data_IF_525330279369
#
_entry.id   IF_525330279369
#
_cell.length_a   1.000
_cell.length_b   1.000
_cell.length_c   1.000
_cell.angle_alpha   90.00
_cell.angle_beta   90.00
_cell.angle_gamma   90.00
#
_symmetry.space_group_name_H-M   'P 1'
#
loop_
_entity.id
_entity.type
_entity.pdbx_description
1 polymer ?
#
# COMPACT_ATOMS: atom_id res chain seq x y z
N UNK A 1 -76.42 -15.72 -23.08
CA UNK A 1 -74.80 -16.34 -23.92
C UNK A 1 -73.95 -15.25 -23.59
N UNK A 2 -73.07 -14.69 -22.48
CA UNK A 2 -71.62 -15.42 -22.35
C UNK A 2 -70.41 -15.66 -23.73
N UNK A 3 -69.83 -14.97 -24.44
CA UNK A 3 -68.64 -14.29 -23.55
C UNK A 3 -68.36 -13.10 -24.08
N UNK A 4 -68.42 -11.57 -22.91
CA UNK A 4 -67.65 -10.43 -23.32
C UNK A 4 -67.13 -10.42 -21.84
N UNK A 5 -65.91 -10.80 -21.85
CA UNK A 5 -65.00 -10.74 -20.38
C UNK A 5 -63.37 -10.80 -21.09
N UNK A 6 -62.40 -9.75 -20.43
CA UNK A 6 -62.58 -8.67 -19.54
C UNK A 6 -60.95 -8.35 -19.94
N UNK A 7 -61.56 -6.95 -20.01
CA UNK A 7 -60.51 -5.60 -19.87
C UNK A 7 -60.81 -4.76 -18.51
N UNK A 8 -59.31 -4.60 -17.92
CA UNK A 8 -58.88 -4.04 -17.08
C UNK A 8 -58.94 -4.27 -15.56
N UNK A 9 -58.05 -3.83 -14.58
CA UNK A 9 -58.14 -3.67 -13.43
C UNK A 9 -57.29 -5.47 -12.65
N UNK A 10 -56.39 -5.00 -12.22
CA UNK A 10 -55.81 -4.83 -11.20
C UNK A 10 -54.37 -4.18 -11.25
N UNK A 11 -54.56 -2.59 -11.07
CA UNK A 11 -53.21 -2.50 -10.49
C UNK A 11 -53.44 -2.38 -9.07
N UNK A 12 -52.71 -2.64 -8.13
CA UNK A 12 -52.24 -2.57 -6.63
C UNK A 12 -51.40 -3.55 -5.98
N UNK A 13 -50.22 -2.54 -5.65
CA UNK A 13 -49.54 -3.28 -4.25
C UNK A 13 -48.98 -4.81 -4.46
N UNK A 14 -47.73 -5.05 -4.71
CA UNK A 14 -46.61 -5.34 -3.85
C UNK A 14 -45.41 -4.32 -3.80
N UNK A 15 -45.68 -3.37 -3.00
CA UNK A 15 -44.66 -2.56 -2.18
C UNK A 15 -43.38 -4.01 -1.36
N UNK A 16 -42.71 -4.09 -2.81
CA UNK A 16 -41.56 -4.74 -2.16
C UNK A 16 -40.14 -3.66 -2.41
N UNK A 17 -39.59 -3.85 -1.33
CA UNK A 17 -38.74 -2.76 -1.47
C UNK A 17 -37.35 -3.29 -2.48
N UNK A 18 -37.47 -3.14 -3.72
CA UNK A 18 -35.76 -3.51 -4.20
C UNK A 18 -34.76 -3.34 -3.68
N UNK A 19 -34.51 -4.24 -2.65
CA UNK A 19 -33.29 -4.23 -2.12
C UNK A 19 -32.29 -4.50 -3.64
N UNK A 20 -31.28 -3.13 -3.68
CA UNK A 20 -30.15 -3.64 -4.20
C UNK A 20 -29.78 -4.49 -3.38
N UNK A 21 -29.81 -5.72 -3.79
CA UNK A 21 -28.52 -7.07 -4.04
C UNK A 21 -27.57 -6.57 -4.61
N UNK A 22 -26.73 -5.85 -4.00
CA UNK A 22 -25.29 -5.75 -3.72
C UNK A 22 -24.74 -7.32 -4.39
N UNK A 23 -24.31 -7.36 -5.87
CA UNK A 23 -24.00 -8.56 -6.45
C UNK A 23 -23.02 -8.71 -5.49
N UNK A 24 -22.46 -9.86 -4.89
CA UNK A 24 -21.57 -9.93 -3.94
C UNK A 24 -20.79 -10.71 -4.54
N UNK A 25 -20.36 -10.83 -5.78
CA UNK A 25 -19.16 -11.66 -6.13
C UNK A 25 -19.06 -10.56 -7.44
N UNK A 26 -17.52 -10.56 -7.41
CA UNK A 26 -17.24 -9.85 -9.29
C UNK A 26 -17.07 -10.69 -10.47
N UNK A 27 -17.47 -11.77 -10.08
CA UNK A 27 -17.46 -13.23 -11.30
C UNK A 27 -18.92 -13.20 -11.61
N UNK A 28 -20.09 -12.74 -10.87
CA UNK A 28 -21.12 -13.17 -11.48
C UNK A 28 -22.02 -11.66 -12.18
N UNK A 29 -21.27 -10.58 -11.83
CA UNK A 29 -21.70 -9.42 -12.66
C UNK A 29 -21.00 -9.50 -14.35
N UNK A 30 -19.39 -10.01 -13.70
CA UNK A 30 -18.69 -10.10 -15.61
C UNK A 30 -19.80 -11.00 -16.83
N UNK A 31 -20.01 -12.02 -16.06
CA UNK A 31 -20.60 -12.78 -16.39
C UNK A 31 -22.35 -12.61 -17.83
N UNK A 32 -22.68 -11.45 -16.61
CA UNK A 32 -24.16 -11.13 -17.52
C UNK A 32 -23.45 -9.57 -18.51
N UNK A 33 -22.67 -9.08 -18.12
CA UNK A 33 -22.06 -7.84 -19.11
C UNK A 33 -21.43 -8.33 -20.39
N UNK A 34 -20.73 -9.95 -20.25
CA UNK A 34 -20.49 -10.51 -21.52
C UNK A 34 -21.90 -10.69 -22.47
N UNK A 35 -22.58 -11.72 -21.83
CA UNK A 35 -23.44 -12.03 -22.68
C UNK A 35 -24.16 -10.84 -23.48
N UNK A 36 -24.74 -9.82 -22.47
CA UNK A 36 -25.36 -8.38 -23.23
C UNK A 36 -24.30 -8.01 -24.14
N UNK A 37 -23.34 -7.65 -23.85
CA UNK A 37 -22.38 -7.40 -25.13
C UNK A 37 -22.11 -8.23 -26.22
N UNK A 38 -22.12 -9.64 -25.92
CA UNK A 38 -22.56 -10.60 -27.25
C UNK A 38 -24.05 -10.38 -28.00
N UNK A 39 -24.59 -10.28 -27.40
CA UNK A 39 -25.83 -9.86 -27.72
C UNK A 39 -26.13 -8.39 -28.38
N UNK A 40 -25.72 -7.65 -28.09
CA UNK A 40 -25.29 -6.35 -29.11
C UNK A 40 -24.43 -6.15 -29.81
N UNK A 41 -23.30 -6.99 -30.13
CA UNK A 41 -22.58 -7.32 -30.74
C UNK A 41 -23.04 -8.03 -31.91
N UNK A 42 -24.27 -9.35 -32.05
CA UNK A 42 -24.78 -9.67 -32.97
C UNK A 42 -25.56 -8.74 -33.61
N UNK A 43 -26.41 -7.75 -32.85
CA UNK A 43 -28.04 -6.99 -33.14
C UNK A 43 -26.44 -5.68 -34.32
N UNK A 44 -25.24 -5.59 -33.92
CA UNK A 44 -25.04 -3.87 -34.12
C UNK A 44 -24.17 -4.95 -35.73
N UNK A 45 -23.59 -6.34 -35.72
CA UNK A 45 -23.16 -7.03 -37.06
C UNK A 45 -24.34 -6.80 -38.16
N UNK A 46 -25.80 -7.02 -37.63
CA UNK A 46 -26.83 -7.24 -38.50
C UNK A 46 -27.15 -5.38 -39.17
N UNK A 47 -27.46 -4.75 -37.58
CA UNK A 47 -27.59 -3.00 -38.21
C UNK A 47 -27.01 -2.48 -37.60
N UNK A 48 -25.73 -2.06 -37.86
CA UNK A 48 -24.78 -1.00 -37.40
C UNK A 48 -25.62 0.62 -37.08
N UNK A 49 -25.37 0.80 -35.94
CA UNK A 49 -26.11 1.98 -35.25
C UNK A 49 -25.46 2.69 -33.86
N UNK A 50 -25.77 4.32 -34.13
CA UNK A 50 -25.07 4.69 -33.01
C UNK A 50 -25.46 4.56 -31.68
N UNK A 51 -26.72 4.01 -31.60
CA UNK A 51 -27.17 3.31 -30.46
C UNK A 51 -26.22 2.49 -29.70
N UNK A 52 -26.37 1.42 -30.76
CA UNK A 52 -25.67 0.03 -30.51
C UNK A 52 -23.99 -0.15 -30.24
N UNK A 53 -23.54 1.21 -30.45
CA UNK A 53 -22.00 1.27 -30.66
C UNK A 53 -22.21 1.79 -29.22
N UNK A 54 -22.31 2.90 -28.69
CA UNK A 54 -22.86 3.62 -27.43
C UNK A 54 -23.20 2.67 -26.26
N UNK A 55 -23.88 1.19 -26.60
CA UNK A 55 -24.65 0.10 -25.57
C UNK A 55 -23.02 -1.11 -25.57
N UNK A 56 -22.62 -0.97 -26.37
CA UNK A 56 -21.20 -2.06 -26.83
C UNK A 56 -20.12 -0.95 -25.75
N UNK A 57 -19.57 -0.09 -26.10
CA UNK A 57 -19.22 1.15 -25.34
C UNK A 57 -18.86 0.96 -23.60
N UNK A 58 -20.79 0.76 -23.40
CA UNK A 58 -21.35 0.71 -22.31
C UNK A 58 -20.79 -0.24 -21.09
N UNK A 59 -20.66 -1.77 -21.89
CA UNK A 59 -20.72 -3.02 -21.53
C UNK A 59 -19.00 -3.31 -21.48
N UNK A 60 -18.60 -2.64 -22.40
CA UNK A 60 -16.92 -3.12 -22.01
C UNK A 60 -16.59 -2.14 -20.93
N UNK A 61 -16.83 -0.66 -20.96
CA UNK A 61 -16.43 -0.13 -19.61
C UNK A 61 -16.81 -0.85 -18.32
N UNK A 62 -18.12 -1.99 -18.44
CA UNK A 62 -18.88 -2.19 -16.95
C UNK A 62 -17.89 -3.24 -16.48
N UNK A 63 -17.43 -4.20 -18.03
CA UNK A 63 -16.28 -5.45 -17.80
C UNK A 63 -14.85 -4.78 -17.47
N UNK A 64 -14.49 -3.26 -17.20
CA UNK A 64 -13.82 -2.65 -16.82
C UNK A 64 -12.47 -3.16 -17.80
N UNK A 65 -12.97 -2.47 -19.47
CA UNK A 65 -12.14 -2.32 -20.60
C UNK A 65 -11.43 -3.45 -20.86
N UNK A 66 -11.90 -4.84 -21.32
CA UNK A 66 -11.28 -6.37 -21.82
C UNK A 66 -10.21 -5.56 -22.88
N UNK A 67 -9.08 -6.43 -23.15
CA UNK A 67 -8.30 -5.99 -24.80
C UNK A 67 -9.07 -5.90 -25.71
N UNK A 68 -10.21 -6.48 -26.21
CA UNK A 68 -11.08 -6.95 -26.99
C UNK A 68 -11.89 -5.43 -27.73
N UNK A 69 -11.93 -4.60 -26.48
CA UNK A 69 -12.84 -3.11 -26.62
C UNK A 69 -12.18 -1.89 -27.45
N UNK A 70 -10.50 -2.45 -27.93
CA UNK A 70 -10.48 -1.32 -28.89
C UNK A 70 -10.86 -1.27 -30.13
N UNK A 71 -11.66 -2.38 -30.49
CA UNK A 71 -12.02 -2.33 -31.60
C UNK A 71 -13.55 -2.12 -31.34
N UNK A 72 -14.26 -1.81 -30.82
CA UNK A 72 -15.17 -1.02 -30.57
C UNK A 72 -15.22 0.45 -30.30
N UNK A 73 -14.10 0.60 -30.00
CA UNK A 73 -13.37 1.98 -30.00
C UNK A 73 -13.15 2.67 -31.14
N UNK A 74 -12.48 2.38 -32.45
CA UNK A 74 -12.20 2.08 -32.86
C UNK A 74 -13.22 1.97 -34.03
N UNK A 75 -14.58 1.48 -34.08
CA UNK A 75 -15.66 1.61 -35.06
C UNK A 75 -16.43 2.73 -34.34
N UNK A 76 -16.66 3.16 -33.04
CA UNK A 76 -17.17 4.46 -32.16
C UNK A 76 -16.48 5.59 -32.95
N UNK A 77 -15.11 5.64 -33.11
CA UNK A 77 -14.27 6.26 -33.96
C UNK A 77 -15.01 6.59 -35.28
N UNK A 78 -14.73 5.85 -35.95
CA UNK A 78 -15.03 6.16 -37.64
C UNK A 78 -16.65 6.25 -37.42
N UNK A 79 -17.34 5.82 -36.77
CA UNK A 79 -19.11 6.29 -37.21
C UNK A 79 -19.12 7.35 -36.38
N UNK A 80 -19.00 7.90 -34.84
CA UNK A 80 -19.52 9.01 -34.36
C UNK A 80 -18.22 10.37 -34.24
N UNK A 81 -17.11 10.10 -35.42
CA UNK A 81 -15.62 10.73 -35.10
C UNK A 81 -15.26 10.89 -33.70
N UNK A 82 -14.15 11.50 -33.59
CA UNK A 82 -13.39 11.41 -31.87
C UNK A 82 -14.31 12.85 -31.48
N UNK A 83 -14.85 12.74 -30.32
CA UNK A 83 -15.19 13.84 -29.30
C UNK A 83 -14.02 13.20 -28.12
N UNK A 84 -14.91 14.56 -26.77
CA UNK A 84 -14.04 14.90 -25.80
C UNK A 84 -14.39 13.03 -24.95
N UNK A 85 -15.67 13.07 -25.06
CA UNK A 85 -15.97 11.80 -24.09
C UNK A 85 -15.47 10.31 -24.71
N UNK A 86 -15.23 10.19 -25.66
CA UNK A 86 -14.56 8.81 -26.45
C UNK A 86 -13.42 9.05 -26.36
N UNK A 87 -12.48 10.18 -26.82
CA UNK A 87 -11.15 10.56 -25.86
C UNK A 87 -10.94 9.63 -24.91
N UNK A 88 -11.87 9.93 -23.66
CA UNK A 88 -12.17 9.79 -22.04
C UNK A 88 -11.85 7.79 -22.09
N UNK A 89 -12.92 7.74 -22.77
CA UNK A 89 -12.95 6.12 -22.78
C UNK A 89 -11.51 5.15 -23.48
N UNK A 90 -10.96 5.89 -24.40
CA UNK A 90 -10.06 5.47 -25.09
C UNK A 90 -8.85 5.78 -23.75
N UNK A 91 -9.02 6.73 -23.47
CA UNK A 91 -7.42 6.95 -21.94
C UNK A 91 -7.80 5.50 -21.27
N UNK A 92 -9.10 5.62 -20.55
CA UNK A 92 -9.16 4.77 -19.62
C UNK A 92 -9.14 2.87 -20.09
N UNK A 93 -9.14 3.00 -21.63
CA UNK A 93 -9.17 1.86 -21.99
C UNK A 93 -7.39 1.55 -22.14
N UNK A 94 -6.91 2.54 -22.42
CA UNK A 94 -5.06 1.95 -22.87
C UNK A 94 -4.28 2.44 -21.40
N UNK A 95 -4.95 3.03 -20.33
CA UNK A 95 -4.11 3.35 -18.80
C UNK A 95 -4.62 2.04 -18.13
N UNK A 96 -5.88 0.89 -18.51
CA UNK A 96 -6.34 -0.13 -18.16
C UNK A 96 -5.26 -1.12 -18.44
N UNK A 97 -5.00 -0.79 -19.73
CA UNK A 97 -4.18 -2.06 -20.29
C UNK A 97 -2.59 -1.60 -20.47
N UNK A 98 -2.18 -0.87 -20.33
CA UNK A 98 -0.64 -0.56 -20.16
C UNK A 98 -0.38 -0.07 -21.08
N UNK A 99 -0.77 0.30 -21.81
CA UNK A 99 -0.69 1.04 -23.72
C UNK A 99 0.14 2.58 -23.65
N UNK A 100 0.85 3.02 -22.48
CA UNK A 100 1.22 4.19 -22.45
C UNK A 100 1.24 5.20 -24.34
N UNK A 101 2.40 4.20 -25.57
CA UNK A 101 2.66 4.74 -26.31
C UNK A 101 1.25 5.38 -26.85
N UNK A 102 0.28 4.85 -27.32
CA UNK A 102 -0.66 5.22 -28.37
C UNK A 102 -1.47 6.34 -26.73
N UNK A 103 -1.86 6.23 -26.10
CA UNK A 103 -2.04 7.04 -25.03
C UNK A 103 -1.74 7.99 -24.70
N UNK A 104 -0.34 8.67 -25.23
CA UNK A 104 0.26 9.56 -25.21
C UNK A 104 0.05 10.45 -26.81
N UNK A 105 0.02 9.45 -28.05
CA UNK A 105 0.24 9.91 -29.12
C UNK A 105 -1.16 10.16 -29.16
N UNK A 106 -2.28 9.95 -29.12
CA UNK A 106 -3.90 10.32 -28.74
C UNK A 106 -4.04 11.46 -27.90
N UNK A 107 -3.79 11.65 -26.73
CA UNK A 107 -3.75 12.75 -26.45
C UNK A 107 -2.99 14.29 -26.75
N UNK A 108 -1.50 13.85 -26.87
CA UNK A 108 -0.83 14.65 -27.99
C UNK A 108 -1.44 15.23 -29.60
N UNK A 109 -1.73 14.48 -29.83
CA UNK A 109 -2.81 14.56 -31.15
C UNK A 109 -4.27 15.88 -30.80
N UNK A 110 -4.91 15.39 -30.00
CA UNK A 110 -6.31 15.68 -28.97
C UNK A 110 -5.60 17.03 -28.57
N UNK A 111 -4.67 17.20 -27.67
CA UNK A 111 -4.43 18.66 -27.45
C UNK A 111 -3.58 19.46 -28.14
N UNK A 112 -3.75 19.32 -29.21
CA UNK A 112 -3.14 20.38 -30.01
C UNK A 112 -4.20 20.94 -30.58
N UNK A 113 -5.61 20.69 -30.91
CA UNK A 113 -7.05 21.00 -31.06
C UNK A 113 -7.70 21.23 -29.92
N UNK A 114 -7.50 20.80 -29.18
CA UNK A 114 -8.63 21.21 -28.01
C UNK A 114 -8.02 20.78 -26.56
N UNK A 115 -8.25 21.78 -25.70
CA UNK A 115 -7.69 21.88 -24.47
C UNK A 115 -8.48 20.42 -23.53
N UNK A 116 -7.23 20.27 -23.16
CA UNK A 116 -7.07 19.14 -21.94
C UNK A 116 -7.95 19.11 -20.66
N UNK A 117 -8.76 18.23 -20.27
CA UNK A 117 -8.85 18.65 -18.88
C UNK A 117 -7.98 17.76 -18.05
N UNK A 118 -8.57 18.31 -16.69
CA UNK A 118 -7.27 17.97 -15.96
C UNK A 118 -7.26 16.36 -15.36
N UNK A 119 -7.88 15.37 -15.92
CA UNK A 119 -8.19 14.04 -15.98
C UNK A 119 -7.25 13.48 -17.34
N UNK A 120 -7.55 14.22 -18.42
CA UNK A 120 -6.96 13.90 -19.54
C UNK A 120 -5.47 14.15 -19.33
N UNK A 121 -5.23 15.28 -18.69
CA UNK A 121 -3.67 15.97 -18.47
C UNK A 121 -3.07 15.10 -17.58
N UNK A 122 -3.08 14.58 -16.43
CA UNK A 122 -2.85 14.06 -15.69
C UNK A 122 -2.18 12.47 -16.63
N UNK A 123 -3.53 11.72 -16.86
CA UNK A 123 -3.12 10.14 -17.82
C UNK A 123 -2.31 11.00 -19.04
N UNK A 124 -1.68 12.07 -19.56
CA UNK A 124 -1.01 12.49 -20.17
C UNK A 124 0.84 12.42 -19.69
N UNK A 125 0.41 13.36 -18.51
CA UNK A 125 1.45 13.10 -17.43
C UNK A 125 2.33 12.43 -17.66
N UNK A 126 1.23 10.83 -17.13
CA UNK A 126 1.47 9.50 -16.50
C UNK A 126 2.48 8.71 -17.75
N UNK A 127 1.57 9.10 -18.70
CA UNK A 127 2.02 8.19 -20.08
C UNK A 127 3.42 8.96 -20.71
N UNK A 128 3.85 9.92 -20.19
CA UNK A 128 5.09 10.78 -20.96
C UNK A 128 6.18 10.40 -20.00
N UNK A 129 5.86 10.03 -18.46
CA UNK A 129 6.63 9.76 -17.51
C UNK A 129 7.18 8.36 -17.66
N UNK A 130 5.71 7.42 -17.91
CA UNK A 130 6.44 5.60 -18.27
C UNK A 130 7.30 5.61 -19.48
N UNK A 131 7.05 6.31 -20.50
CA UNK A 131 8.30 6.26 -21.67
C UNK A 131 9.24 6.82 -21.34
N UNK A 132 9.65 7.23 -20.17
CA UNK A 132 10.84 7.88 -19.84
C UNK A 132 11.29 9.02 -20.48
N UNK A 133 10.16 10.25 -20.71
CA UNK A 133 9.99 11.56 -21.77
C UNK A 133 10.25 12.77 -20.33
N UNK A 134 11.35 12.61 -19.94
CA UNK A 134 11.64 13.47 -18.67
C UNK A 134 11.03 15.21 -18.94
N UNK A 135 11.82 15.71 -20.16
CA UNK A 135 11.47 16.87 -20.39
C UNK A 135 9.99 17.00 -20.87
N UNK A 136 9.51 16.58 -21.57
CA UNK A 136 7.91 17.13 -21.99
C UNK A 136 7.23 16.42 -20.49
N UNK A 137 7.78 15.55 -19.82
CA UNK A 137 6.61 15.43 -18.33
C UNK A 137 6.85 16.91 -17.56
N UNK A 138 8.35 17.37 -17.35
CA UNK A 138 8.14 18.61 -16.91
C UNK A 138 7.53 19.63 -16.65
N UNK A 139 7.69 20.00 -18.35
CA UNK A 139 6.43 21.12 -19.19
C UNK A 139 4.81 20.69 -18.80
N UNK A 140 4.40 19.58 -19.37
CA UNK A 140 3.53 19.12 -18.88
C UNK A 140 2.87 19.28 -17.68
N UNK A 141 3.79 19.29 -16.49
CA UNK A 141 3.37 19.24 -14.92
C UNK A 141 3.54 20.72 -14.27
N UNK A 142 4.12 21.59 -15.10
CA UNK A 142 4.18 22.98 -15.19
C UNK A 142 3.33 23.78 -15.66
N UNK A 143 3.03 23.06 -17.10
CA UNK A 143 1.50 23.38 -17.29
C UNK A 143 -0.34 23.49 -16.58
N UNK A 144 0.37 22.32 -16.13
CA UNK A 144 -0.92 21.33 -15.40
C UNK A 144 -1.09 22.37 -14.44
N UNK A 145 -0.05 22.53 -13.52
CA UNK A 145 -0.19 23.16 -12.16
C UNK A 145 -0.48 24.93 -12.18
N UNK A 146 -0.33 25.71 -13.74
CA UNK A 146 -0.57 26.92 -14.01
C UNK A 146 -2.12 26.68 -14.41
N UNK A 147 -2.79 25.90 -14.85
CA UNK A 147 -4.57 25.74 -15.31
C UNK A 147 -5.20 25.08 -14.08
N UNK A 148 -4.55 24.48 -12.99
CA UNK A 148 -5.08 23.84 -11.74
C UNK A 148 -4.53 23.99 -10.66
N UNK A 149 -4.75 25.55 -9.93
CA UNK A 149 -4.38 25.83 -8.62
C UNK A 149 -4.68 25.36 -7.40
N UNK A 150 -5.39 23.78 -7.40
CA UNK A 150 -5.42 23.49 -5.92
C UNK A 150 -4.67 22.46 -5.59
N UNK A 151 -5.36 22.23 -3.96
CA UNK A 151 -3.74 21.10 -2.91
C UNK A 151 -4.44 20.23 -3.58
N UNK A 152 -4.93 19.44 -3.95
CA UNK A 152 -4.62 18.03 -5.08
C UNK A 152 -4.10 18.15 -6.02
N UNK A 153 -3.84 18.70 -6.65
CA UNK A 153 -2.92 19.42 -7.83
C UNK A 153 -1.36 19.34 -7.71
N UNK A 154 -1.38 20.23 -6.76
CA UNK A 154 -0.18 20.16 -5.66
C UNK A 154 1.02 18.99 -5.21
N UNK A 155 -0.16 18.17 -4.89
CA UNK A 155 -0.18 16.85 -4.20
C UNK A 155 0.45 16.16 -5.62
N UNK A 156 -0.20 16.22 -6.41
CA UNK A 156 -0.07 15.33 -7.34
C UNK A 156 1.02 15.53 -8.26
N UNK A 157 1.56 16.89 -8.15
CA UNK A 157 2.56 17.34 -9.40
C UNK A 157 3.83 17.02 -8.28
N UNK A 158 3.97 17.65 -6.90
CA UNK A 158 4.85 16.86 -5.81
C UNK A 158 5.62 15.24 -5.66
N UNK A 159 4.52 14.55 -5.94
CA UNK A 159 4.19 12.95 -5.95
C UNK A 159 4.92 12.65 -7.52
N UNK A 160 4.40 13.02 -8.34
CA UNK A 160 5.16 13.43 -9.72
C UNK A 160 7.12 13.41 -9.88
N UNK A 161 7.08 14.42 -8.96
CA UNK A 161 8.44 15.24 -9.10
C UNK A 161 9.68 14.15 -8.16
N UNK A 162 8.59 13.61 -7.24
CA UNK A 162 9.16 12.36 -6.32
C UNK A 162 9.69 11.32 -7.11
N UNK A 163 9.03 11.06 -7.64
CA UNK A 163 8.77 9.81 -8.82
C UNK A 163 9.56 9.25 -9.85
N UNK A 164 10.26 10.85 -10.27
CA UNK A 164 10.90 11.24 -11.13
C UNK A 164 12.55 11.14 -10.41
N UNK A 165 12.98 11.68 -9.30
CA UNK A 165 14.03 11.91 -8.25
C UNK A 165 14.08 13.11 -8.25
N UNK A 166 13.57 13.84 -8.64
CA UNK A 166 13.78 15.04 -8.62
C UNK A 166 13.04 15.61 -6.96
N UNK A 167 14.15 15.64 -6.39
CA UNK A 167 13.63 16.00 -4.90
C UNK A 167 13.52 17.09 -4.60
N UNK A 168 14.29 18.31 -5.01
CA UNK A 168 14.38 19.71 -4.95
C UNK A 168 12.66 19.98 -5.47
N UNK A 169 12.28 19.65 -6.49
CA UNK A 169 11.01 20.03 -7.11
C UNK A 169 10.21 19.56 -6.32
N UNK A 170 10.04 18.11 -5.75
CA UNK A 170 8.91 17.75 -5.15
C UNK A 170 8.90 18.85 -3.52
N UNK A 171 9.68 18.84 -3.01
CA UNK A 171 9.85 19.01 -1.68
C UNK A 171 9.55 21.14 -1.99
N UNK A 172 9.47 21.27 -2.79
CA UNK A 172 9.08 22.59 -3.24
C UNK A 172 8.26 22.73 -3.33
N UNK A 173 6.74 21.88 -4.41
CA UNK A 173 5.49 21.60 -4.36
C UNK A 173 5.04 21.22 -3.27
N UNK A 174 5.56 19.77 -2.58
CA UNK A 174 5.29 19.86 -0.69
C UNK A 174 4.90 21.00 0.31
N UNK A 175 5.84 21.79 0.01
CA UNK A 175 5.94 23.05 0.59
C UNK A 175 4.81 24.15 0.03
N UNK A 176 4.34 24.26 -1.14
CA UNK A 176 2.84 24.88 -1.13
C UNK A 176 1.90 24.41 -0.96
N UNK A 177 1.48 22.86 -1.03
CA UNK A 177 0.73 22.25 -0.43
C UNK A 177 0.41 22.42 0.77
N UNK A 178 1.74 22.42 2.02
CA UNK A 178 1.26 22.56 2.77
C UNK A 178 0.92 24.01 3.72
N UNK A 179 1.37 24.83 2.92
CA UNK A 179 0.53 26.34 2.69
C UNK A 179 -0.85 26.73 2.36
N UNK A 180 -0.96 26.03 1.24
CA UNK A 180 -2.63 26.08 0.78
C UNK A 180 -3.51 24.87 1.90
N UNK A 181 -3.42 23.56 1.77
CA UNK A 181 -3.82 22.74 3.27
C UNK A 181 -2.82 21.96 4.12
N UNK A 182 -2.67 23.10 5.60
CA UNK A 182 -1.75 22.32 6.43
C UNK A 182 -2.44 20.59 6.89
N UNK A 183 -3.43 20.19 6.39
CA UNK A 183 -3.88 19.15 6.82
C UNK A 183 -4.32 18.39 5.66
N UNK A 184 -3.79 18.33 4.69
CA UNK A 184 -3.75 17.57 3.51
C UNK A 184 -3.11 16.20 3.80
N UNK A 185 -3.16 15.27 3.88
CA UNK A 185 -2.71 13.45 4.18
C UNK A 185 -1.50 13.41 3.57
N UNK A 186 -1.37 13.78 2.03
CA UNK A 186 0.08 13.53 1.28
C UNK A 186 1.32 13.95 2.30
N UNK A 187 1.03 15.06 3.15
CA UNK A 187 2.64 16.00 3.87
C UNK A 187 2.80 15.28 5.25
N UNK A 188 2.09 14.12 5.91
CA UNK A 188 2.09 13.42 6.90
C UNK A 188 3.06 11.87 5.77
N UNK A 189 2.43 11.55 5.00
CA UNK A 189 2.76 10.60 4.46
C UNK A 189 4.06 10.42 2.97
N UNK A 190 3.88 11.44 2.66
CA UNK A 190 4.96 11.45 1.46
C UNK A 190 5.94 12.88 1.99
N UNK A 191 5.47 13.86 2.41
CA UNK A 191 6.72 15.01 2.68
C UNK A 191 7.30 14.79 3.53
N UNK A 192 6.74 14.48 4.69
CA UNK A 192 7.73 14.83 6.32
C UNK A 192 8.68 13.36 5.96
N UNK A 193 8.53 12.05 5.31
CA UNK A 193 9.56 11.23 4.88
C UNK A 193 10.79 11.89 4.55
N UNK A 194 10.08 12.56 3.40
CA UNK A 194 11.14 13.44 2.23
C UNK A 194 12.08 14.42 2.99
N UNK A 195 11.52 15.09 3.96
CA UNK A 195 12.30 16.49 4.78
C UNK A 195 12.87 15.35 5.65
N UNK A 196 12.97 14.20 6.38
CA UNK A 196 13.90 13.38 7.06
C UNK A 196 15.08 12.80 6.10
N UNK A 197 14.88 12.35 5.34
CA UNK A 197 15.63 11.89 4.06
C UNK A 197 16.81 12.78 3.65
N UNK A 198 16.04 14.31 3.74
CA UNK A 198 16.95 15.62 3.26
C UNK A 198 17.77 16.01 4.25
N UNK A 199 17.66 15.63 5.68
CA UNK A 199 18.23 16.03 6.82
C UNK A 199 17.27 17.49 7.61
N UNK A 200 16.11 17.51 7.13
CA UNK A 200 15.13 19.04 7.82
C UNK A 200 14.52 18.49 8.43
N UNK A 201 14.80 17.81 9.72
CA UNK A 201 13.73 17.45 10.89
C UNK A 201 13.00 18.60 11.40
N UNK A 202 13.80 19.72 11.49
CA UNK A 202 13.01 20.70 12.16
C UNK A 202 11.54 21.52 11.19
N UNK A 203 11.89 20.98 10.41
CA UNK A 203 10.26 21.17 9.04
C UNK A 203 9.54 20.31 9.12
N UNK A 204 10.23 19.21 9.15
CA UNK A 204 8.89 17.76 9.39
C UNK A 204 8.47 18.59 10.84
N UNK A 205 8.89 18.48 11.91
CA UNK A 205 8.35 18.42 12.85
C UNK A 205 7.31 19.78 13.03
N UNK A 206 6.98 20.87 12.26
CA UNK A 206 6.37 22.16 12.30
C UNK A 206 5.37 21.19 10.92
N UNK A 207 5.42 20.08 10.46
CA UNK A 207 4.46 19.24 9.44
C UNK A 207 3.34 18.90 10.28
N UNK A 208 4.24 18.20 11.34
CA UNK A 208 3.93 17.20 11.84
C UNK A 208 2.62 17.78 13.09
N UNK A 209 3.03 18.43 14.08
CA UNK A 209 2.24 19.79 14.55
C UNK A 209 1.19 20.01 13.92
N UNK A 210 1.05 20.52 12.95
CA UNK A 210 -0.05 21.12 11.79
C UNK A 210 -1.10 20.07 11.64
N UNK A 211 -0.33 18.66 11.14
CA UNK A 211 -1.27 17.95 10.44
C UNK A 211 -2.19 16.97 11.70
N UNK A 212 -1.12 16.93 12.44
CA UNK A 212 -1.85 15.77 13.84
C UNK A 212 -3.25 15.90 14.27
N UNK A 213 -3.83 16.92 14.33
CA UNK A 213 -5.22 17.50 14.43
C UNK A 213 -6.35 17.32 13.31
N UNK A 214 -6.20 16.69 12.18
CA UNK A 214 -6.82 16.75 11.15
C UNK A 214 -7.37 15.28 10.60
N UNK A 215 -6.70 13.96 10.69
CA UNK A 215 -6.64 12.87 9.90
C UNK A 215 -6.57 11.94 11.07
N UNK A 216 -7.74 11.12 11.65
CA UNK A 216 -7.79 9.68 12.83
C UNK A 216 -7.54 8.45 12.46
N UNK A 217 -7.40 8.16 10.94
CA UNK A 217 -7.03 7.16 10.50
C UNK A 217 -5.51 6.51 11.19
N UNK A 218 -5.72 5.10 11.20
CA UNK A 218 -5.06 4.35 11.80
C UNK A 218 -3.67 4.25 11.14
N UNK A 219 -3.36 4.58 10.19
CA UNK A 219 -2.52 4.48 9.02
C UNK A 219 -1.75 5.92 9.01
N UNK A 220 -2.21 6.81 8.85
CA UNK A 220 -2.18 8.28 9.13
C UNK A 220 -1.30 8.12 10.24
N UNK A 221 -1.68 7.57 11.85
CA UNK A 221 -1.38 7.62 12.74
C UNK A 221 -0.23 6.80 13.07
N UNK A 222 0.15 5.82 12.51
CA UNK A 222 1.65 4.14 12.38
C UNK A 222 2.26 5.64 11.82
N UNK A 223 1.89 6.31 10.70
CA UNK A 223 2.99 7.58 9.95
C UNK A 223 3.82 7.82 10.79
N UNK A 224 3.22 8.97 11.33
CA UNK A 224 2.72 9.71 12.22
C UNK A 224 3.93 9.44 13.24
N UNK A 225 3.65 8.30 13.97
CA UNK A 225 4.49 7.55 15.29
C UNK A 225 5.98 7.47 14.72
N UNK A 226 6.42 7.13 13.71
CA UNK A 226 7.18 6.57 12.76
C UNK A 226 8.24 7.64 12.42
N UNK A 227 7.89 8.66 12.25
CA UNK A 227 8.28 10.17 12.32
C UNK A 227 8.95 10.73 13.25
N UNK A 228 7.97 10.79 14.26
CA UNK A 228 8.60 11.02 15.73
C UNK A 228 9.52 10.25 16.20
N UNK A 229 9.66 8.92 15.73
CA UNK A 229 10.48 8.28 16.42
C UNK A 229 11.85 8.26 15.60
N UNK A 230 11.83 8.41 14.44
CA UNK A 230 13.13 8.78 13.34
C UNK A 230 13.45 10.33 14.02
N UNK A 231 12.70 11.22 14.36
CA UNK A 231 12.97 13.02 15.01
C UNK A 231 13.42 12.66 16.64
N UNK A 232 13.58 11.51 17.40
CA UNK A 232 13.92 11.50 18.64
C UNK A 232 13.29 11.72 19.30
N UNK A 233 11.69 11.84 19.32
CA UNK A 233 10.10 11.98 20.08
C UNK A 233 9.50 10.61 20.42
N UNK A 234 10.80 9.88 21.09
CA UNK A 234 10.34 8.39 21.12
C UNK A 234 9.19 8.02 22.36
N UNK A 235 8.74 8.70 23.52
CA UNK A 235 8.16 8.64 24.30
C UNK A 235 6.79 9.11 23.60
N UNK A 236 6.42 10.32 22.83
CA UNK A 236 4.98 11.28 22.17
C UNK A 236 4.82 9.82 20.65
N UNK A 237 5.62 9.43 20.24
CA UNK A 237 5.61 8.26 19.27
C UNK A 237 5.25 6.86 19.80
N UNK A 238 5.78 6.69 20.65
CA UNK A 238 4.75 5.21 21.23
C UNK A 238 3.47 5.45 21.58
N UNK A 239 3.06 6.36 22.77
CA UNK A 239 2.19 7.17 23.32
C UNK A 239 0.96 6.94 22.09
N UNK A 240 1.29 7.25 20.63
CA UNK A 240 0.33 7.51 19.45
C UNK A 240 -0.10 5.74 19.12
N UNK A 241 0.65 5.05 19.03
CA UNK A 241 0.69 3.53 18.73
C UNK A 241 0.16 2.50 20.17
N UNK A 242 0.02 3.21 21.26
CA UNK A 242 -0.34 2.33 22.44
C UNK A 242 -1.88 2.42 22.55
N UNK A 243 -2.63 3.35 22.08
CA UNK A 243 -3.90 3.27 21.93
C UNK A 243 -4.62 2.34 20.76
N UNK A 244 -3.89 1.73 19.98
CA UNK A 244 -4.03 0.77 18.68
C UNK A 244 -3.64 -1.01 19.11
N UNK A 245 -4.51 -1.48 19.31
CA UNK A 245 -4.55 -3.35 19.79
C UNK A 245 -4.62 -3.95 18.22
N UNK A 246 -3.50 -3.48 17.01
CA UNK A 246 -3.75 -4.23 15.81
C UNK A 246 -2.01 -4.48 15.49
N UNK A 247 -2.35 -5.49 14.45
CA UNK A 247 -1.09 -5.94 14.11
C UNK A 247 0.47 -5.10 14.09
N UNK A 248 0.44 -3.96 13.42
CA UNK A 248 1.31 -3.35 12.73
C UNK A 248 1.88 -2.60 13.93
N UNK A 249 0.59 -2.07 14.60
CA UNK A 249 0.97 -1.33 16.46
C UNK A 249 1.93 -1.79 16.89
N UNK A 250 1.32 -3.92 17.49
CA UNK A 250 2.15 -4.26 18.00
C UNK A 250 3.79 -4.61 17.82
N UNK A 251 3.65 -5.13 16.36
CA UNK A 251 4.91 -5.14 15.93
C UNK A 251 5.96 -3.93 15.72
N UNK A 252 5.61 -2.80 15.74
CA UNK A 252 6.10 -1.18 15.53
C UNK A 252 6.90 -1.44 16.84
N UNK A 253 5.66 -1.25 18.10
CA UNK A 253 6.23 -1.42 19.41
C UNK A 253 6.86 -2.47 19.70
N UNK A 254 6.94 -3.40 19.53
CA UNK A 254 7.87 -4.75 19.85
C UNK A 254 9.33 -4.26 19.49
N UNK A 255 9.26 -3.82 18.18
CA UNK A 255 10.78 -3.36 18.07
C UNK A 255 11.56 -2.28 18.04
N UNK A 256 10.64 -1.42 18.50
CA UNK A 256 11.12 0.05 18.87
C UNK A 256 11.32 -0.44 20.34
N UNK A 257 10.94 -1.32 21.38
CA UNK A 257 11.39 -1.76 22.56
C UNK A 257 12.36 -2.46 22.65
N UNK A 258 12.84 -3.16 21.55
CA UNK A 258 13.47 -4.01 21.65
C UNK A 258 15.13 -3.70 21.42
N UNK A 259 14.83 -2.69 20.04
CA UNK A 259 16.07 -1.42 20.14
C UNK A 259 16.53 -0.60 21.08
N UNK A 260 15.76 -0.41 22.22
CA UNK A 260 16.36 0.17 23.61
C UNK A 260 16.57 -0.95 24.48
N UNK A 261 16.70 -2.04 24.77
CA UNK A 261 17.01 -3.33 25.25
C UNK A 261 16.02 -3.38 26.58
N UNK A 262 14.75 -2.75 25.97
CA UNK A 262 13.35 -2.89 27.00
C UNK A 262 12.76 -3.76 26.92
N UNK A 263 13.39 -4.80 27.68
CA UNK A 263 12.80 -6.47 27.28
C UNK A 263 11.63 -7.04 27.87
N UNK A 264 11.24 -6.35 29.01
CA UNK A 264 9.85 -6.63 29.89
C UNK A 264 8.49 -6.01 29.05
N UNK A 265 9.13 -5.15 28.20
CA UNK A 265 7.97 -4.41 27.68
C UNK A 265 8.08 -5.23 26.25
N UNK A 266 9.29 -5.40 25.58
CA UNK A 266 9.24 -6.10 24.04
C UNK A 266 8.68 -7.58 24.33
N UNK A 267 8.64 -8.12 25.37
CA UNK A 267 8.02 -9.63 25.49
C UNK A 267 6.68 -9.36 25.91
N UNK A 268 6.27 -7.98 26.38
CA UNK A 268 4.45 -7.57 26.42
C UNK A 268 4.08 -7.71 25.33
N UNK A 269 4.09 -6.76 24.59
CA UNK A 269 4.10 -6.26 22.81
C UNK A 269 4.15 -7.59 22.26
N UNK A 270 5.14 -8.56 21.98
CA UNK A 270 5.48 -9.26 20.97
C UNK A 270 4.57 -10.93 21.83
N UNK A 271 4.31 -10.71 22.69
CA UNK A 271 3.33 -11.99 23.00
C UNK A 271 1.48 -11.23 22.89
N UNK A 272 1.50 -9.66 22.86
CA UNK A 272 -0.14 -9.65 22.49
C UNK A 272 -0.35 -9.39 21.10
N UNK A 273 1.20 -9.80 20.20
CA UNK A 273 1.02 -10.28 18.75
C UNK A 273 0.90 -11.01 18.65
N UNK A 274 1.64 -11.96 18.89
CA UNK A 274 1.19 -13.49 19.11
C UNK A 274 -0.36 -13.91 19.07
N UNK A 275 -0.77 -13.35 19.87
CA UNK A 275 -2.46 -13.54 20.45
C UNK A 275 -3.10 -13.06 18.76
N UNK A 276 -2.70 -12.30 18.52
CA UNK A 276 -3.78 -11.70 17.49
C UNK A 276 -3.04 -12.30 15.95
N UNK A 277 -1.78 -12.49 15.94
CA UNK A 277 -1.03 -13.14 14.89
C UNK A 277 0.34 -14.09 15.09
N UNK A 278 -0.12 -15.26 15.00
CA UNK A 278 0.86 -16.30 15.17
C UNK A 278 1.53 -17.01 13.98
N UNK A 279 1.57 -16.25 13.22
CA UNK A 279 2.33 -16.11 11.83
C UNK A 279 3.62 -16.54 12.13
N UNK A 280 4.59 -17.33 11.29
CA UNK A 280 6.06 -17.83 11.44
C UNK A 280 6.59 -16.38 11.28
N UNK A 281 6.48 -15.09 11.13
CA UNK A 281 7.17 -14.05 11.28
C UNK A 281 7.40 -13.47 13.16
N UNK A 282 6.13 -13.43 13.69
CA UNK A 282 5.77 -13.40 15.16
C UNK A 282 6.14 -13.90 15.97
N UNK A 283 6.04 -15.37 15.52
CA UNK A 283 7.57 -16.70 16.06
C UNK A 283 8.55 -16.77 16.22
N UNK A 284 9.36 -16.41 15.05
CA UNK A 284 10.46 -15.80 14.86
C UNK A 284 11.19 -14.87 15.62
N UNK A 285 10.40 -13.54 15.41
CA UNK A 285 10.95 -12.36 16.29
C UNK A 285 11.02 -12.80 17.71
N UNK A 286 9.85 -13.80 18.40
CA UNK A 286 9.80 -14.12 19.58
C UNK A 286 10.80 -14.93 20.47
N UNK A 287 11.54 -16.05 19.25
CA UNK A 287 12.22 -16.78 19.39
C UNK A 287 14.05 -15.75 19.24
N UNK A 288 14.19 -14.79 18.11
CA UNK A 288 15.35 -13.99 18.56
C UNK A 288 15.39 -12.81 19.55
N UNK A 289 14.18 -12.47 20.47
CA UNK A 289 13.97 -11.71 21.58
C UNK A 289 14.40 -12.58 22.61
N UNK A 290 13.93 -13.75 22.66
CA UNK A 290 14.58 -14.83 24.02
C UNK A 290 15.82 -15.01 23.50
N UNK A 291 16.54 -14.97 22.44
CA UNK A 291 18.15 -15.36 22.54
C UNK A 291 18.84 -14.41 22.70
N UNK A 292 18.41 -13.25 22.54
CA UNK A 292 19.45 -11.70 22.57
C UNK A 292 19.10 -11.66 24.52
N UNK A 293 18.09 -11.74 24.93
CA UNK A 293 17.92 -11.92 26.09
C UNK A 293 19.06 -12.90 27.36
N UNK A 294 18.88 -13.70 26.29
CA UNK A 294 19.78 -15.18 27.03
C UNK A 294 19.33 -16.32 27.70
N UNK A 295 17.84 -16.22 27.48
CA UNK A 295 17.05 -17.07 27.10
C UNK A 295 17.05 -18.46 26.26
N UNK A 296 18.12 -18.83 26.11
CA UNK A 296 18.34 -19.64 24.77
C UNK A 296 17.48 -20.89 25.10
N UNK A 297 17.03 -21.60 26.15
CA UNK A 297 16.41 -23.00 25.76
C UNK A 297 14.68 -22.30 25.51
N UNK A 298 14.14 -21.31 26.03
CA UNK A 298 12.84 -20.72 25.19
C UNK A 298 13.22 -20.25 23.89
N UNK A 299 14.40 -20.11 23.17
CA UNK A 299 14.30 -19.66 21.87
C UNK A 299 14.80 -20.97 21.09
N UNK A 300 14.99 -22.13 21.57
CA UNK A 300 15.61 -22.88 21.00
C UNK A 300 14.18 -23.72 20.69
N UNK A 301 13.01 -23.91 21.74
CA UNK A 301 11.75 -24.23 21.78
C UNK A 301 11.00 -23.79 20.57
N UNK A 302 11.56 -22.56 20.69
CA UNK A 302 10.37 -21.52 19.66
C UNK A 302 10.96 -22.25 17.78
N UNK A 303 12.20 -22.21 17.88
CA UNK A 303 12.54 -22.58 16.72
C UNK A 303 12.24 -23.93 16.23
N UNK A 304 12.46 -24.75 17.25
CA UNK A 304 12.23 -26.20 16.77
C UNK A 304 10.57 -26.26 16.51
N UNK A 305 10.10 -25.40 16.78
CA UNK A 305 8.62 -25.95 16.91
C UNK A 305 8.16 -24.87 15.44
N UNK A 306 8.69 -24.17 14.41
CA UNK A 306 8.61 -23.46 13.71
C UNK A 306 9.05 -24.52 12.52
N UNK A 307 10.61 -25.30 12.86
CA UNK A 307 10.90 -26.09 11.67
C UNK A 307 10.22 -27.57 11.95
N UNK A 308 9.49 -27.84 12.90
CA UNK A 308 8.35 -28.87 12.76
C UNK A 308 7.16 -28.04 12.20
N UNK A 309 6.49 -27.13 11.80
CA UNK A 309 5.70 -26.45 11.08
C UNK A 309 5.69 -26.40 9.70
N UNK A 310 7.29 -25.64 9.39
CA UNK A 310 8.02 -25.84 8.60
C UNK A 310 9.73 -26.35 8.31
N UNK A 311 9.58 -27.83 7.82
CA UNK A 311 10.69 -28.14 7.56
C UNK A 311 11.83 -27.38 6.89
N UNK A 312 10.92 -27.01 6.10
CA UNK A 312 12.29 -25.78 5.04
C UNK A 312 12.54 -24.65 5.17
N UNK A 313 12.34 -24.08 6.35
CA UNK A 313 12.54 -23.25 6.96
C UNK A 313 14.03 -22.68 7.37
N UNK A 314 15.08 -22.33 6.52
CA UNK A 314 16.47 -22.29 6.87
C UNK A 314 17.11 -21.65 8.08
N UNK A 315 16.45 -20.13 7.88
CA UNK A 315 16.55 -19.39 8.68
C UNK A 315 16.51 -20.07 10.55
N UNK A 316 14.64 -20.20 10.69
CA UNK A 316 14.45 -21.23 11.97
C UNK A 316 15.96 -22.07 12.05
N UNK A 317 16.15 -23.41 11.26
CA UNK A 317 17.51 -24.11 11.09
C UNK A 317 18.55 -23.29 11.62
N UNK A 318 18.86 -22.36 10.99
CA UNK A 318 20.49 -21.60 11.08
C UNK A 318 20.29 -20.89 12.81
N UNK A 319 19.64 -20.53 13.11
CA UNK A 319 19.60 -20.14 14.55
C UNK A 319 19.16 -21.20 15.50
N UNK A 320 18.80 -21.89 15.29
CA UNK A 320 18.23 -23.03 16.03
C UNK A 320 20.42 -24.18 16.56
N UNK A 321 20.69 -23.84 15.47
CA UNK A 321 21.98 -24.63 15.59
C UNK A 321 22.62 -23.65 16.60
N UNK A 322 22.87 -21.99 16.15
CA UNK A 322 23.54 -21.28 16.83
C UNK A 322 22.92 -21.03 18.50
N UNK A 323 21.92 -21.23 18.84
CA UNK A 323 21.39 -21.14 19.96
C UNK A 323 21.88 -22.63 20.38
N UNK A 324 21.67 -23.66 19.90
CA UNK A 324 22.31 -25.16 20.44
C UNK A 324 23.63 -24.92 20.85
N UNK A 325 24.60 -24.61 20.32
CA UNK A 325 25.73 -24.21 19.95
C UNK A 325 26.40 -22.76 21.52
N UNK A 326 25.70 -22.41 21.56
CA UNK A 326 25.46 -21.05 22.63
C UNK A 326 24.80 -21.82 24.13
N UNK A 327 24.28 -22.94 24.06
CA UNK A 327 23.87 -23.62 25.10
C UNK A 327 24.82 -24.73 25.60
N UNK A 328 25.38 -25.23 24.29
CA UNK A 328 26.33 -26.02 24.98
C UNK A 328 28.01 -25.77 25.30
N UNK A 329 28.17 -24.19 24.75
CA UNK A 329 29.10 -23.96 25.68
C UNK A 329 29.17 -23.44 27.08
N UNK A 330 27.86 -22.59 27.03
CA UNK A 330 27.48 -22.37 28.71
C UNK A 330 27.63 -23.37 29.35
N UNK A 331 27.21 -24.57 28.89
CA UNK A 331 27.19 -25.99 29.65
C UNK A 331 28.36 -26.88 29.85
N UNK A 332 29.47 -26.31 29.30
CA UNK A 332 30.84 -26.60 29.23
C UNK A 332 31.41 -25.29 30.15
N UNK A 333 31.64 -24.30 30.17
CA UNK A 333 31.96 -23.38 31.41
C UNK A 333 31.36 -23.60 32.32
N UNK A 334 30.19 -23.90 32.93
CA UNK A 334 29.90 -24.47 34.31
C UNK A 334 30.61 -25.72 34.82
N UNK A 335 30.47 -26.60 33.93
CA UNK A 335 31.21 -27.70 34.09
C UNK A 335 32.73 -27.20 34.34
N UNK A 336 33.65 -26.36 34.05
CA UNK A 336 34.74 -26.07 34.08
C UNK A 336 34.56 -25.24 35.82
N UNK A 337 33.73 -24.56 35.85
CA UNK A 337 33.91 -23.58 36.62
C UNK A 337 32.92 -24.82 37.75
N UNK A 338 32.88 -25.90 38.09
CA UNK A 338 32.65 -26.73 39.27
C UNK A 338 34.07 -27.82 39.62
N UNK A 339 34.94 -27.79 38.68
CA UNK A 339 36.09 -28.56 38.92
C UNK A 339 37.22 -27.47 39.79
N UNK A 340 37.24 -28.17 41.36
CA UNK A 340 37.88 -27.49 42.21
C UNK A 340 39.65 -27.26 41.31
N UNK A 341 39.40 -25.26 41.74
CA UNK A 341 41.04 -25.51 41.56
C UNK A 341 41.70 -26.32 42.23
N UNK A 342 42.66 -27.16 42.19
CA UNK A 342 44.04 -27.56 42.97
C UNK A 342 44.43 -26.52 44.38
N UNK A 343 44.26 -26.44 45.93
CA UNK A 343 44.98 -25.61 46.19
C UNK A 343 46.10 -26.37 46.33
N UNK A 344 47.39 -25.08 45.69
CA UNK A 344 48.57 -25.55 45.81
C UNK A 344 49.11 -24.78 47.21
N UNK A 345 48.93 -25.51 48.02
CA UNK A 345 49.86 -25.96 49.46
C UNK A 345 50.96 -25.67 48.93
N UNK A 346 51.92 -24.82 50.07
CA UNK A 346 53.26 -24.34 49.71
C UNK A 346 54.22 -26.34 49.77
N UNK A 347 54.86 -26.22 49.04
CA UNK A 347 55.96 -27.45 49.77
C UNK A 347 56.87 -26.98 51.38
N UNK A 348 56.27 -27.58 52.14
CA UNK A 348 57.04 -27.66 53.22
C UNK A 348 58.39 -27.91 52.87
N UNK A 349 59.83 -26.79 52.56
CA UNK A 349 60.82 -27.31 52.57
C UNK A 349 61.45 -28.25 53.49
N UNK A 350 61.82 -29.48 53.20
CA UNK A 350 62.79 -30.20 54.19
C UNK A 350 64.02 -29.47 53.90
N UNK A 351 64.42 -28.72 55.25
CA UNK A 351 66.04 -28.43 55.58
C UNK A 351 65.91 -27.98 57.31
N UNK A 352 66.83 -29.12 58.10
CA UNK A 352 67.71 -29.56 57.99
C UNK A 352 67.48 -30.57 59.28
N UNK A 353 68.69 -31.74 59.27
CA UNK A 353 69.50 -32.39 60.09
C UNK A 353 70.15 -33.38 59.49
#
# INVERSE_FOLDING_TARGET
MRLFTLFLILIFGCNSKIEKQEISSLDSASNIYWDAYEEVEKAYEREPSDQLINQKLYYLEKMGWPPISIDALNQARQRLGLDQDLVKKYTLYYEKNQLYAPLMELLDSWGKLNKLDAEMMEANIRAHMLLAQKEKTIELLNDYIYDYHEPENEAFVASKFLKMGDTLMSVYHYSKLHKMDPSHKDLVSLYVPLLLKINQPGRARSILSSSARSDTTFQTRLMLSKSLYQLGEKREAKGILLAYNREEALDQLTRWYWQEEKWDSTMFYVNKLIQIDSSRAALFMKASIYEERGALNSSLQLLNLLIELDSTDNLAREMAQDVSRKIAYLRELEERRKTPIPELSPKTSLDNE
#
